data_IF_430661455988
#
_entry.id   IF_430661455988
#
_cell.length_a   1.000
_cell.length_b   1.000
_cell.length_c   1.000
_cell.angle_alpha   90.00
_cell.angle_beta   90.00
_cell.angle_gamma   90.00
#
_symmetry.space_group_name_H-M   'P 1'
#
loop_
_entity.id
_entity.type
_entity.pdbx_description
1 polymer ?
#
# COMPACT_ATOMS: atom_id res chain seq x y z
N UNK A 1 52.47 61.85 25.08
CA UNK A 1 51.70 61.54 25.23
C UNK A 1 50.69 60.75 24.24
N UNK A 2 50.88 59.46 24.14
CA UNK A 2 50.07 58.69 23.35
C UNK A 2 48.71 58.41 24.06
N UNK A 3 47.39 58.39 23.54
CA UNK A 3 46.12 58.22 23.85
C UNK A 3 46.00 56.65 23.30
N UNK A 4 45.82 55.78 24.32
CA UNK A 4 45.45 54.34 24.05
C UNK A 4 43.91 54.22 24.02
N UNK A 5 43.68 54.02 22.72
CA UNK A 5 41.78 53.64 22.87
C UNK A 5 41.26 52.08 22.38
N UNK A 6 40.99 52.39 23.88
CA UNK A 6 40.33 50.37 23.30
C UNK A 6 39.18 49.91 22.84
N UNK A 7 39.05 49.09 22.03
CA UNK A 7 38.05 48.87 21.16
C UNK A 7 37.53 47.62 21.87
N UNK A 8 36.15 47.61 22.54
CA UNK A 8 35.54 46.84 22.96
C UNK A 8 34.71 45.96 21.86
N UNK A 9 35.11 44.69 22.05
CA UNK A 9 34.53 43.63 20.98
C UNK A 9 33.39 43.17 21.58
N UNK A 10 32.01 43.30 21.37
CA UNK A 10 30.93 42.29 22.00
C UNK A 10 30.60 41.38 21.08
N UNK A 11 31.11 40.12 21.35
CA UNK A 11 30.36 38.82 20.33
C UNK A 11 29.31 38.66 20.91
N UNK A 12 27.77 38.91 19.52
CA UNK A 12 26.96 38.66 19.64
C UNK A 12 26.70 37.05 19.38
N UNK A 13 26.63 36.31 20.63
CA UNK A 13 26.26 34.77 20.73
C UNK A 13 24.58 34.83 20.01
N UNK A 14 24.59 34.24 18.99
CA UNK A 14 23.28 33.66 18.06
C UNK A 14 22.69 31.94 18.61
N UNK A 15 22.10 32.54 19.39
CA UNK A 15 21.65 30.61 19.79
C UNK A 15 20.49 30.03 18.79
N UNK A 16 21.37 29.58 17.46
CA UNK A 16 20.24 28.55 16.97
C UNK A 16 19.35 27.79 17.25
N UNK A 17 18.28 28.27 18.12
CA UNK A 17 17.06 27.32 18.19
C UNK A 17 17.06 26.07 17.31
N UNK A 18 16.95 25.04 17.39
CA UNK A 18 17.00 23.73 16.26
C UNK A 18 15.63 23.55 17.04
N UNK A 19 15.07 23.84 16.09
CA UNK A 19 13.34 22.59 16.27
C UNK A 19 13.61 21.82 15.08
N UNK A 20 13.10 20.87 16.68
CA UNK A 20 13.19 19.37 16.61
C UNK A 20 12.09 18.97 15.06
N UNK A 21 12.48 18.42 14.29
CA UNK A 21 11.58 18.17 13.57
C UNK A 21 10.48 17.04 14.26
N UNK A 22 9.18 17.67 13.65
CA UNK A 22 7.58 16.69 14.47
C UNK A 22 8.08 15.23 14.78
N UNK A 23 7.90 14.67 16.18
CA UNK A 23 8.50 13.17 16.11
C UNK A 23 7.45 12.50 15.20
N UNK A 24 8.22 11.76 14.04
CA UNK A 24 7.48 10.98 13.43
C UNK A 24 7.51 9.90 14.27
N UNK A 25 6.44 8.82 14.10
CA UNK A 25 6.01 7.55 14.45
C UNK A 25 7.23 6.57 14.26
N UNK A 26 7.34 5.95 15.10
CA UNK A 26 8.31 4.95 15.31
C UNK A 26 7.96 4.46 14.08
N UNK A 27 9.40 3.57 13.52
CA UNK A 27 9.74 2.46 12.53
C UNK A 27 8.55 1.48 12.88
N UNK A 28 8.59 0.83 14.12
CA UNK A 28 7.67 -0.26 14.49
C UNK A 28 6.16 -0.30 14.56
N UNK A 29 6.18 1.35 14.57
CA UNK A 29 4.42 1.85 14.73
C UNK A 29 3.65 1.34 13.52
N UNK A 30 4.50 2.38 12.47
CA UNK A 30 4.58 1.62 10.98
C UNK A 30 4.38 0.63 10.63
N UNK A 31 5.06 -0.35 10.88
CA UNK A 31 5.16 -2.07 10.72
C UNK A 31 4.14 -2.59 10.94
N UNK A 32 3.48 -1.89 12.24
CA UNK A 32 2.17 -3.09 13.03
C UNK A 32 1.31 -2.59 12.24
N UNK A 33 0.86 -1.25 11.82
CA UNK A 33 -0.31 -0.11 11.37
C UNK A 33 -0.24 -1.52 9.86
N UNK A 34 0.94 -1.56 9.13
CA UNK A 34 1.03 -2.60 8.04
C UNK A 34 0.72 -4.09 8.12
N UNK A 35 1.03 -4.39 9.11
CA UNK A 35 0.44 -5.68 9.78
C UNK A 35 -0.87 -5.75 9.78
N UNK A 36 -1.18 -4.81 10.32
CA UNK A 36 -2.54 -5.07 10.69
C UNK A 36 -3.50 -4.04 9.80
N UNK A 37 -3.14 -3.88 8.31
CA UNK A 37 -4.02 -3.50 7.52
C UNK A 37 -4.12 -4.53 6.63
N UNK A 38 -2.93 -5.43 6.30
CA UNK A 38 -2.55 -6.54 5.55
C UNK A 38 -3.54 -7.48 6.42
N UNK A 39 -3.50 -8.06 7.35
CA UNK A 39 -4.85 -8.84 8.28
C UNK A 39 -6.21 -8.02 7.98
N UNK A 40 -6.58 -7.23 8.10
CA UNK A 40 -7.91 -6.31 7.49
C UNK A 40 -8.51 -6.87 6.47
N UNK A 41 -7.72 -6.49 5.43
CA UNK A 41 -7.95 -7.06 3.97
C UNK A 41 -7.99 -8.66 4.07
N UNK A 42 -7.39 -9.28 4.37
CA UNK A 42 -7.62 -11.15 4.21
C UNK A 42 -8.33 -11.16 4.90
N UNK A 43 -9.35 -10.55 6.27
CA UNK A 43 -10.43 -10.94 7.21
C UNK A 43 -11.36 -10.05 6.53
N UNK A 44 -11.45 -9.04 5.42
CA UNK A 44 -12.57 -7.81 5.58
C UNK A 44 -13.01 -7.58 6.74
N UNK A 45 -12.41 -7.23 7.68
CA UNK A 45 -12.30 -6.15 9.03
C UNK A 45 -12.88 -5.12 8.62
N UNK A 46 -13.97 -4.10 8.27
CA UNK A 46 -14.07 -2.98 7.87
C UNK A 46 -13.67 -1.92 9.03
N UNK A 47 -14.36 -3.07 10.43
CA UNK A 47 -13.60 -1.85 12.06
C UNK A 47 -12.71 -1.46 11.80
N UNK A 48 -11.52 -2.28 11.79
CA UNK A 48 -10.08 -2.35 11.60
C UNK A 48 -10.17 -1.50 10.61
N UNK A 49 -10.18 -1.48 9.11
CA UNK A 49 -9.29 -0.48 8.42
C UNK A 49 -10.42 0.78 8.27
N UNK A 50 -11.45 1.25 8.82
CA UNK A 50 -11.87 1.97 9.22
C UNK A 50 -10.89 2.90 10.61
N UNK A 51 -10.79 2.20 11.58
CA UNK A 51 -9.77 2.39 12.36
C UNK A 51 -8.48 3.33 12.45
N UNK A 52 -7.63 2.44 10.99
CA UNK A 52 -6.20 3.02 10.41
C UNK A 52 -6.34 3.81 9.71
N UNK A 53 -7.23 4.53 8.76
CA UNK A 53 -6.78 5.32 7.79
C UNK A 53 -7.61 7.01 8.79
N UNK A 54 -6.97 7.92 8.16
CA UNK A 54 -8.00 9.22 8.04
C UNK A 54 -9.05 9.15 7.28
N UNK A 55 -10.63 9.72 7.95
CA UNK A 55 -11.46 10.05 6.88
C UNK A 55 -11.25 10.21 5.50
N UNK A 56 -10.65 10.95 5.18
CA UNK A 56 -9.40 11.92 4.20
C UNK A 56 -8.37 11.05 3.32
N UNK A 57 -8.03 10.20 3.67
CA UNK A 57 -6.98 9.24 3.20
C UNK A 57 -7.36 8.96 1.78
N UNK A 58 -6.23 8.79 1.01
CA UNK A 58 -6.20 8.66 -0.46
C UNK A 58 -5.57 6.98 -0.70
N UNK A 59 -6.15 5.92 -1.53
CA UNK A 59 -5.22 4.86 -1.69
C UNK A 59 -5.30 4.66 -3.16
N UNK A 60 -3.76 4.96 -3.78
CA UNK A 60 -3.91 4.58 -5.23
C UNK A 60 -3.34 3.11 -5.63
N UNK A 61 -4.21 2.40 -6.21
CA UNK A 61 -4.26 1.19 -6.85
C UNK A 61 -3.30 1.57 -8.31
N UNK A 62 -2.17 1.22 -8.33
CA UNK A 62 -1.82 1.52 -9.29
C UNK A 62 -1.85 0.86 -10.69
N UNK A 63 -2.19 -1.03 -10.53
CA UNK A 63 -2.18 -1.86 -11.57
C UNK A 63 -3.82 -1.27 -12.20
N UNK A 64 -4.66 -0.95 -11.69
CA UNK A 64 -5.66 -0.08 -12.12
C UNK A 64 -5.62 1.23 -12.69
N UNK A 65 -4.98 1.79 -12.44
CA UNK A 65 -4.28 3.29 -12.55
C UNK A 65 -6.12 4.08 -11.44
N UNK A 66 -6.39 3.75 -10.83
CA UNK A 66 -7.12 4.31 -10.30
C UNK A 66 -6.45 4.80 -8.40
N UNK A 67 -7.29 5.84 -7.94
CA UNK A 67 -7.04 6.55 -6.49
C UNK A 67 -8.40 6.67 -6.49
N UNK A 68 -8.75 6.41 -5.19
CA UNK A 68 -9.81 5.58 -3.86
C UNK A 68 -9.64 7.30 -3.22
N UNK A 69 -10.66 7.97 -2.57
CA UNK A 69 -10.52 8.88 -2.19
C UNK A 69 -11.79 9.03 -1.09
N UNK A 70 -11.20 8.96 0.13
CA UNK A 70 -11.76 9.06 1.87
C UNK A 70 -12.21 7.64 2.14
N UNK A 71 -12.45 7.40 3.18
CA UNK A 71 -12.74 6.05 3.73
C UNK A 71 -13.78 5.45 2.75
N UNK A 72 -14.75 6.02 2.78
CA UNK A 72 -15.92 5.88 1.94
C UNK A 72 -15.72 4.73 0.46
N UNK A 73 -14.40 5.50 0.00
CA UNK A 73 -13.92 4.49 -1.35
C UNK A 73 -13.01 3.23 -0.90
N UNK A 74 -12.52 3.53 -0.14
CA UNK A 74 -11.07 2.71 0.37
C UNK A 74 -11.44 1.60 1.12
N UNK A 75 -12.30 1.74 1.97
CA UNK A 75 -13.28 0.29 1.99
C UNK A 75 -13.71 -0.63 1.24
N UNK A 76 -14.14 -0.11 0.55
CA UNK A 76 -15.26 -1.22 -0.93
C UNK A 76 -14.13 -2.14 -1.73
N UNK A 77 -12.58 -1.10 -1.79
CA UNK A 77 -11.74 -1.44 -2.59
C UNK A 77 -10.88 -2.33 -2.02
N UNK A 78 -10.43 -2.19 -0.59
CA UNK A 78 -9.94 -2.86 0.13
C UNK A 78 -10.42 -4.63 0.42
N UNK A 79 -12.00 -4.79 0.69
CA UNK A 79 -12.57 -5.40 0.90
C UNK A 79 -13.36 -6.48 -0.28
N UNK A 80 -12.97 -5.88 -1.56
CA UNK A 80 -13.22 -6.34 -2.82
C UNK A 80 -12.91 -7.74 -3.18
N UNK A 81 -12.21 -8.10 -3.14
CA UNK A 81 -11.68 -9.54 -3.19
C UNK A 81 -12.70 -10.44 -2.44
N UNK A 82 -13.11 -10.41 -1.39
CA UNK A 82 -14.15 -11.19 -0.66
C UNK A 82 -16.16 -10.66 -1.55
N UNK A 83 -16.11 -10.50 -2.49
CA UNK A 83 -16.84 -9.76 -2.82
C UNK A 83 -16.87 -11.35 -3.91
N UNK A 84 -15.70 -11.89 -5.28
CA UNK A 84 -15.76 -12.75 -5.71
C UNK A 84 -14.89 -14.12 -5.82
N UNK A 85 -14.12 -13.99 -5.02
CA UNK A 85 -13.19 -15.12 -4.14
C UNK A 85 -13.73 -15.50 -3.24
N UNK A 86 -13.23 -17.09 -2.40
CA UNK A 86 -13.29 -17.52 -1.49
C UNK A 86 -11.90 -17.87 -1.04
N UNK A 87 -11.65 -18.23 -0.09
CA UNK A 87 -10.46 -18.80 0.79
C UNK A 87 -9.40 -17.81 0.78
N UNK A 88 -10.12 -16.19 0.94
CA UNK A 88 -9.05 -14.80 0.87
C UNK A 88 -8.10 -15.18 1.89
N UNK A 89 -5.98 -14.75 1.68
CA UNK A 89 -5.51 -15.03 2.24
C UNK A 89 -4.57 -14.05 1.26
N UNK A 90 -4.03 -12.91 2.92
CA UNK A 90 -2.92 -11.96 2.19
C UNK A 90 -1.86 -12.24 3.61
N UNK A 91 -0.83 -12.18 3.37
CA UNK A 91 0.38 -12.42 3.68
C UNK A 91 1.67 -11.39 3.31
N UNK A 92 1.56 -10.70 5.07
CA UNK A 92 2.74 -9.38 4.96
C UNK A 92 4.16 -10.33 5.64
N UNK A 93 4.92 -9.99 4.01
CA UNK A 93 6.53 -10.34 4.48
C UNK A 93 7.45 -9.76 4.75
N UNK A 94 8.71 -9.23 3.96
CA UNK A 94 9.46 -8.61 4.27
C UNK A 94 8.91 -6.84 4.64
N UNK A 95 9.27 -6.03 5.93
CA UNK A 95 8.63 -4.75 5.90
C UNK A 95 9.82 -3.53 6.08
N UNK A 96 9.83 -2.59 5.90
CA UNK A 96 11.01 -1.79 6.25
C UNK A 96 10.31 -0.32 6.43
N UNK A 97 10.64 0.35 7.49
CA UNK A 97 9.73 1.52 7.95
C UNK A 97 10.51 2.77 6.98
N UNK A 98 9.97 3.48 6.79
CA UNK A 98 10.25 4.86 6.31
C UNK A 98 10.29 6.12 6.95
N UNK A 99 10.74 7.17 6.79
CA UNK A 99 10.48 8.69 7.43
C UNK A 99 9.38 8.69 8.11
N UNK A 100 8.15 8.35 7.25
CA UNK A 100 6.91 8.71 7.58
C UNK A 100 5.62 7.78 7.75
N UNK A 101 6.39 6.67 7.61
CA UNK A 101 5.22 4.82 7.19
C UNK A 101 6.32 4.29 7.50
N UNK A 102 5.59 2.89 6.40
CA UNK A 102 6.13 1.93 5.77
C UNK A 102 6.26 1.25 4.56
N UNK A 103 6.90 0.05 3.96
CA UNK A 103 6.52 -0.27 3.16
C UNK A 103 7.13 -1.85 3.39
N UNK A 104 5.83 -3.05 2.96
CA UNK A 104 5.71 -4.01 2.86
C UNK A 104 5.70 -4.49 1.53
N UNK A 105 6.18 -6.27 1.10
CA UNK A 105 6.06 -7.07 0.35
C UNK A 105 4.77 -7.83 0.73
N UNK A 106 3.79 -8.45 -0.14
CA UNK A 106 3.04 -9.14 0.34
C UNK A 106 2.84 -10.12 -0.61
N UNK A 107 1.63 -11.57 -0.15
CA UNK A 107 1.37 -12.40 -1.41
C UNK A 107 0.15 -12.23 -0.72
N UNK A 108 -0.79 -12.30 -1.60
CA UNK A 108 -2.43 -12.49 -2.11
C UNK A 108 -2.39 -13.52 -2.33
N UNK A 109 -3.42 -14.23 -2.15
CA UNK A 109 -4.75 -15.51 -2.85
C UNK A 109 -6.09 -15.51 -2.95
N UNK A 110 -6.40 -16.14 -3.62
CA UNK A 110 -7.63 -16.05 -3.71
C UNK A 110 -8.35 -17.46 -4.51
N UNK A 111 -9.70 -18.07 -4.42
CA UNK A 111 -10.49 -18.73 -5.56
C UNK A 111 -11.18 -17.83 -5.87
N UNK A 112 -11.55 -17.55 -7.16
CA UNK A 112 -11.89 -17.27 -7.77
C UNK A 112 -13.60 -17.75 -8.52
N UNK A 113 -14.73 -17.85 -7.26
CA UNK A 113 -15.52 -18.42 -7.20
C UNK A 113 -16.58 -17.59 -8.06
N UNK A 114 -16.61 -16.51 -8.08
CA UNK A 114 -17.85 -15.60 -8.37
C UNK A 114 -17.24 -14.69 -9.41
N UNK A 115 -17.88 -13.76 -10.28
CA UNK A 115 -17.53 -13.05 -11.60
C UNK A 115 -16.59 -11.78 -10.52
N UNK A 116 -15.86 -11.15 -11.32
CA UNK A 116 -14.94 -10.05 -11.11
C UNK A 116 -15.28 -8.85 -11.80
N UNK A 117 -16.54 -8.64 -11.43
CA UNK A 117 -17.39 -7.17 -12.49
C UNK A 117 -17.64 -7.71 -14.33
N UNK A 118 -17.42 -7.17 -14.96
CA UNK A 118 -17.76 -6.93 -16.23
C UNK A 118 -16.51 -7.81 -17.11
N UNK A 119 -15.61 -7.94 -16.44
CA UNK A 119 -14.02 -8.37 -17.14
C UNK A 119 -13.99 -9.82 -16.55
N UNK A 120 -14.15 -10.31 -16.05
CA UNK A 120 -14.42 -11.28 -15.86
C UNK A 120 -15.76 -12.22 -15.15
N UNK A 121 -16.67 -12.13 -16.19
CA UNK A 121 -18.40 -12.49 -16.13
C UNK A 121 -18.58 -13.88 -15.57
N UNK A 122 -17.40 -14.86 -15.86
CA UNK A 122 -17.81 -16.05 -15.13
C UNK A 122 -16.62 -16.70 -14.48
N UNK A 123 -17.36 -17.28 -12.98
CA UNK A 123 -15.92 -18.06 -12.05
C UNK A 123 -15.71 -19.21 -13.09
N UNK A 124 -13.70 -19.13 -12.99
CA UNK A 124 -13.10 -19.52 -13.66
C UNK A 124 -13.00 -21.04 -12.82
N UNK A 125 -13.18 -20.96 -11.23
CA UNK A 125 -12.54 -21.79 -10.21
C UNK A 125 -11.23 -21.94 -9.92
N UNK A 126 -10.48 -20.86 -10.49
CA UNK A 126 -9.15 -20.65 -10.94
C UNK A 126 -8.51 -20.14 -9.10
N UNK A 127 -7.55 -20.81 -8.86
CA UNK A 127 -6.95 -20.30 -7.59
C UNK A 127 -5.88 -18.92 -8.27
N UNK A 128 -6.14 -17.57 -7.93
CA UNK A 128 -5.20 -16.46 -8.25
C UNK A 128 -3.74 -16.47 -7.22
N UNK A 129 -2.74 -16.14 -7.70
CA UNK A 129 -1.39 -16.06 -6.29
C UNK A 129 -1.20 -14.51 -6.79
N UNK A 130 -1.28 -13.15 -6.41
CA UNK A 130 -0.30 -11.82 -6.64
C UNK A 130 0.82 -11.95 -5.82
N UNK A 131 1.89 -11.13 -5.71
CA UNK A 131 2.77 -10.87 -4.93
C UNK A 131 2.74 -9.11 -5.55
N UNK A 132 2.81 -7.92 -4.56
CA UNK A 132 2.63 -6.94 -4.76
C UNK A 132 3.66 -6.15 -3.41
N UNK A 133 3.48 -4.74 -3.31
CA UNK A 133 3.82 -3.85 -2.15
C UNK A 133 3.17 -3.28 -1.81
N UNK A 134 2.58 -2.71 -0.56
CA UNK A 134 2.01 -1.37 -0.22
C UNK A 134 2.78 -0.40 0.38
N UNK A 135 2.97 0.41 0.06
CA UNK A 135 3.65 1.58 0.77
C UNK A 135 2.33 2.70 1.54
N UNK A 136 2.87 2.54 2.94
CA UNK A 136 1.63 3.51 3.86
C UNK A 136 2.42 4.99 4.65
N UNK A 137 1.88 6.39 4.05
CA UNK A 137 2.28 7.05 5.02
C UNK A 137 1.46 7.78 5.86
N UNK A 138 1.90 7.59 6.91
CA UNK A 138 1.05 8.06 8.43
C UNK A 138 1.43 9.40 8.79
N UNK A 139 0.01 9.84 9.17
CA UNK A 139 -0.22 11.18 9.45
C UNK A 139 -0.34 10.84 11.21
N UNK A 140 0.37 11.14 12.19
CA UNK A 140 0.18 10.68 13.82
C UNK A 140 0.50 8.87 13.40
N UNK A 141 -0.73 8.86 14.13
CA UNK A 141 -1.17 7.84 14.39
C UNK A 141 -2.04 6.79 13.37
N UNK A 142 -2.28 7.34 12.17
CA UNK A 142 -2.80 6.31 11.23
C UNK A 142 -2.48 7.06 9.41
N UNK A 143 -3.42 6.07 8.49
CA UNK A 143 -2.66 6.19 7.82
C UNK A 143 -3.45 7.46 6.60
N UNK A 144 -2.45 8.63 6.44
CA UNK A 144 -3.18 9.61 5.40
C UNK A 144 -3.26 9.35 3.76
N UNK A 145 -2.28 8.28 3.62
CA UNK A 145 -2.01 7.49 2.22
C UNK A 145 -1.33 6.23 1.95
N UNK A 146 -1.93 5.76 1.00
CA UNK A 146 -1.19 4.12 0.75
C UNK A 146 -1.20 4.33 -0.42
N UNK A 147 -0.24 3.05 -1.05
CA UNK A 147 -0.53 2.82 -2.70
C UNK A 147 -0.35 1.12 -2.84
N UNK A 148 -0.94 0.50 -3.65
CA UNK A 148 -0.57 -0.73 -4.43
C UNK A 148 0.57 -0.89 -5.24
N UNK A 149 1.93 -1.48 -5.33
CA UNK A 149 1.99 -1.80 -6.86
C UNK A 149 2.33 -3.45 -6.67
N UNK A 150 0.87 -3.87 -7.74
CA UNK A 150 1.53 -5.07 -8.17
C UNK A 150 1.51 -5.31 -9.51
N UNK A 151 1.69 -6.10 -9.87
CA UNK A 151 1.44 -6.93 -11.39
C UNK A 151 -0.08 -7.68 -11.81
N UNK A 152 -0.54 -6.86 -12.73
CA UNK A 152 -1.91 -7.36 -12.89
C UNK A 152 -1.79 -8.07 -13.96
N UNK A 153 -0.80 -8.60 -14.71
CA UNK A 153 -0.99 -9.47 -16.02
C UNK A 153 -0.84 -10.99 -15.24
N UNK A 154 -0.33 -11.49 -14.51
CA UNK A 154 -0.60 -12.69 -13.43
C UNK A 154 -2.08 -13.11 -13.25
N UNK A 155 -2.85 -11.88 -12.93
CA UNK A 155 -4.15 -12.04 -12.42
C UNK A 155 -4.75 -12.74 -13.89
N UNK A 156 -4.69 -11.86 -14.95
CA UNK A 156 -5.52 -12.06 -16.27
C UNK A 156 -5.28 -13.81 -16.69
N UNK A 157 -3.99 -13.87 -16.53
CA UNK A 157 -3.08 -14.91 -16.90
C UNK A 157 -4.03 -16.40 -16.32
N UNK A 158 -3.67 -16.10 -14.85
CA UNK A 158 -4.04 -17.44 -14.11
C UNK A 158 -5.74 -17.41 -14.17
N UNK A 159 -6.50 -16.45 -14.43
CA UNK A 159 -8.28 -16.39 -14.68
C UNK A 159 -8.14 -17.10 -15.76
N UNK A 160 -7.73 -17.43 -17.03
CA UNK A 160 -7.53 -18.15 -18.07
C UNK A 160 -7.67 -17.06 -19.40
N UNK A 161 -7.12 -15.85 -18.75
CA UNK A 161 -7.17 -14.94 -20.24
C UNK A 161 -6.09 -15.25 -20.71
N UNK A 162 -5.66 -14.37 -21.82
CA UNK A 162 -4.66 -14.16 -22.78
C UNK A 162 -4.10 -12.76 -22.90
N UNK A 163 -2.76 -12.54 -23.50
CA UNK A 163 -2.62 -11.57 -24.05
C UNK A 163 -2.14 -11.00 -25.61
N UNK A 164 -2.78 -10.91 -26.58
CA UNK A 164 -2.28 -10.91 -27.93
C UNK A 164 -0.97 -10.05 -27.78
N UNK A 165 0.01 -9.99 -28.71
CA UNK A 165 0.86 -9.05 -29.11
C UNK A 165 0.87 -9.00 -30.19
N UNK A 166 1.20 -7.38 -30.97
CA UNK A 166 1.12 -7.32 -32.00
C UNK A 166 2.47 -7.91 -33.30
N UNK A 167 1.46 -8.23 -33.81
CA UNK A 167 2.62 -9.23 -34.81
C UNK A 167 1.81 -10.64 -34.85
N UNK A 168 0.53 -10.92 -34.19
CA UNK A 168 0.13 -12.47 -33.63
C UNK A 168 0.37 -13.07 -32.64
N UNK A 169 1.57 -13.04 -31.49
CA UNK A 169 2.06 -13.93 -30.73
C UNK A 169 1.00 -13.25 -30.06
N UNK A 170 0.40 -14.85 -29.05
CA UNK A 170 -0.60 -15.14 -27.66
C UNK A 170 0.52 -15.10 -26.67
N UNK A 171 0.37 -14.26 -25.57
CA UNK A 171 1.03 -14.82 -24.40
C UNK A 171 -0.22 -15.12 -23.20
N UNK A 172 0.07 -16.41 -23.13
CA UNK A 172 -1.16 -16.91 -21.88
C UNK A 172 -0.49 -17.85 -21.13
N UNK A 173 -1.08 -18.25 -19.86
CA UNK A 173 -0.39 -19.46 -18.86
C UNK A 173 -0.55 -20.87 -19.78
N UNK A 174 0.88 -21.26 -19.65
CA UNK A 174 0.49 -22.54 -20.02
C UNK A 174 0.03 -23.36 -18.84
N UNK A 175 -1.41 -23.96 -19.08
CA UNK A 175 -1.71 -24.89 -17.81
C UNK A 175 -1.21 -26.34 -18.51
N UNK A 176 0.17 -26.42 -17.35
CA UNK A 176 0.82 -27.92 -17.36
C UNK A 176 -0.49 -28.73 -16.74
N UNK A 177 -0.74 -29.65 -17.98
CA UNK A 177 -1.83 -30.62 -17.66
C UNK A 177 -1.60 -31.02 -16.19
N UNK A 178 -2.36 -31.02 -15.31
CA UNK A 178 -2.97 -31.88 -13.97
C UNK A 178 -4.58 -32.53 -14.37
#
# INVERSE_FOLDING_TARGET
>A
MVKATSIVFTVLLVTASCIAPPEQPGSSEAEITLQLLTTAIATADTAVILELFWPEATYDDFASQLTYQGIQEIVPYLTAAHEWGDDVYMNLGRVHATSNGAVGEWIFSAIQSRPIGDRFPVASGNEVVLNGVTIIEMRRDRIIRAADYVDGVPLILQLGGHIELPGGGVWQQELDGR
#
